data_IF_964243943899
#
_entry.id   IF_964243943899
#
_cell.length_a   1.000
_cell.length_b   1.000
_cell.length_c   1.000
_cell.angle_alpha   90.00
_cell.angle_beta   90.00
_cell.angle_gamma   90.00
#
_symmetry.space_group_name_H-M   'P 1'
#
loop_
_entity.id
_entity.type
_entity.pdbx_description
1 polymer ?
#
# COMPACT_ATOMS: atom_id res chain seq x y z
N UNK A 1 10.58 10.00 -12.32
CA UNK A 1 9.62 9.86 -13.42
C UNK A 1 8.26 9.54 -12.21
N UNK A 2 8.43 8.44 -11.84
CA UNK A 2 7.44 7.87 -11.35
C UNK A 2 6.52 8.16 -9.75
N UNK A 3 7.06 9.26 -9.17
CA UNK A 3 6.48 9.56 -7.62
C UNK A 3 5.38 11.20 -7.68
N UNK A 4 5.65 11.80 -9.29
CA UNK A 4 4.73 12.80 -9.39
C UNK A 4 3.37 12.09 -9.60
N UNK A 5 3.37 11.44 -10.96
CA UNK A 5 2.52 10.44 -11.27
C UNK A 5 1.42 9.81 -9.99
N UNK A 6 2.39 9.32 -9.25
CA UNK A 6 1.76 8.32 -8.17
C UNK A 6 0.69 9.51 -7.19
N UNK A 7 1.84 10.86 -7.08
CA UNK A 7 0.84 11.50 -6.29
C UNK A 7 -0.54 12.41 -7.11
N UNK A 8 0.00 12.34 -8.28
CA UNK A 8 -1.56 12.94 -8.95
C UNK A 8 -2.77 11.81 -8.93
N UNK A 9 -1.81 10.84 -8.85
CA UNK A 9 -3.28 9.08 -9.13
C UNK A 9 -4.02 9.46 -7.54
N UNK A 10 -3.13 9.74 -6.77
CA UNK A 10 -3.45 9.29 -4.96
C UNK A 10 -4.49 10.76 -4.87
N UNK A 11 -3.68 11.67 -5.51
CA UNK A 11 -5.11 12.83 -5.81
C UNK A 11 -6.59 13.12 -6.28
N UNK A 12 -6.50 12.11 -7.14
CA UNK A 12 -7.45 12.05 -8.16
C UNK A 12 -8.29 10.93 -8.15
N UNK A 13 -7.74 9.88 -7.93
CA UNK A 13 -8.91 9.09 -7.05
C UNK A 13 -9.11 8.42 -5.74
N UNK A 14 -10.67 8.10 -5.76
CA UNK A 14 -11.27 7.93 -4.90
C UNK A 14 -11.54 6.77 -3.66
N UNK A 15 -11.19 5.51 -4.05
CA UNK A 15 -11.06 4.46 -3.76
C UNK A 15 -9.83 3.34 -3.74
N UNK A 16 -9.31 3.39 -2.72
CA UNK A 16 -7.93 2.38 -2.66
C UNK A 16 -8.04 0.92 -1.82
N UNK A 17 -7.59 -0.46 -2.38
CA UNK A 17 -6.97 -1.32 -1.49
C UNK A 17 -5.46 -1.08 -0.80
N UNK A 18 -4.87 -1.18 -0.33
CA UNK A 18 -3.74 -1.65 0.80
C UNK A 18 -3.23 -2.50 0.48
N UNK A 19 -2.47 -3.26 -0.11
CA UNK A 19 -1.95 -4.55 0.34
C UNK A 19 -0.79 -4.85 1.11
N UNK A 20 -0.35 -5.57 2.26
CA UNK A 20 0.93 -5.86 2.76
C UNK A 20 1.09 -7.38 2.79
N UNK A 21 2.41 -7.90 2.98
CA UNK A 21 2.61 -9.25 2.97
C UNK A 21 1.96 -9.94 3.78
N UNK A 22 1.96 -11.31 4.03
CA UNK A 22 1.97 -12.50 4.95
C UNK A 22 2.83 -12.19 5.86
N UNK A 23 2.72 -12.71 7.12
CA UNK A 23 3.62 -12.65 8.49
C UNK A 23 4.02 -11.16 8.74
N UNK A 24 3.45 -9.86 8.49
CA UNK A 24 3.89 -8.94 8.53
C UNK A 24 4.66 -8.46 9.71
N UNK A 25 5.77 -7.62 9.35
CA UNK A 25 6.46 -7.15 10.58
C UNK A 25 6.03 -5.62 10.21
N UNK A 26 7.29 -4.46 11.08
CA UNK A 26 7.04 -3.51 11.62
C UNK A 26 6.76 -2.67 10.05
N UNK A 27 8.05 -2.75 9.70
CA UNK A 27 7.53 -1.86 8.26
C UNK A 27 6.82 -1.73 7.18
N UNK A 28 5.48 -3.33 6.79
CA UNK A 28 4.85 -3.06 6.19
C UNK A 28 3.85 -2.91 7.02
N UNK A 29 3.42 -3.00 8.45
CA UNK A 29 2.35 -2.76 9.49
C UNK A 29 2.63 -1.04 9.30
N UNK A 30 3.53 -0.20 9.56
CA UNK A 30 3.48 0.73 9.73
C UNK A 30 3.39 1.54 8.21
N UNK A 31 3.84 1.15 7.19
CA UNK A 31 4.24 2.00 5.96
C UNK A 31 2.32 2.42 5.47
N UNK A 32 1.56 0.68 5.64
CA UNK A 32 0.24 0.34 5.49
C UNK A 32 -0.73 1.59 5.66
N UNK A 33 0.00 1.52 7.10
CA UNK A 33 -1.24 2.39 8.01
C UNK A 33 -0.61 3.93 7.97
N UNK A 34 0.21 4.49 7.70
CA UNK A 34 0.62 5.59 7.82
C UNK A 34 -0.13 5.95 6.00
N UNK A 35 0.16 5.24 5.09
CA UNK A 35 0.12 5.94 4.25
C UNK A 35 -2.31 5.81 3.74
N UNK A 36 -2.46 4.92 4.42
CA UNK A 36 -3.92 4.60 4.75
C UNK A 36 -4.70 5.89 5.63
N UNK A 37 -4.00 6.38 6.60
CA UNK A 37 -4.37 7.43 7.29
C UNK A 37 -4.38 8.83 6.83
N UNK A 38 -2.96 8.47 5.83
CA UNK A 38 -3.00 9.96 5.02
C UNK A 38 -4.09 10.05 3.53
N UNK A 39 -4.39 9.18 3.02
CA UNK A 39 -5.32 8.73 2.32
C UNK A 39 -6.86 9.08 2.53
N UNK A 40 -6.88 9.05 3.95
CA UNK A 40 -8.25 8.60 4.40
C UNK A 40 -8.45 10.56 4.89
N UNK A 41 -7.62 11.05 5.13
CA UNK A 41 -7.47 12.61 5.83
C UNK A 41 -7.90 13.24 4.53
N UNK A 42 -7.22 12.92 3.08
CA UNK A 42 -8.01 13.56 1.87
C UNK A 42 -9.50 13.09 1.63
N UNK A 43 -9.51 12.57 2.44
CA UNK A 43 -11.52 11.60 2.18
C UNK A 43 -11.61 11.05 1.25
N UNK A 44 -10.63 9.86 1.02
CA UNK A 44 -10.27 8.79 0.33
C UNK A 44 -11.08 7.63 1.14
N UNK A 45 -11.71 6.92 0.21
CA UNK A 45 -11.83 5.01 0.74
C UNK A 45 -10.87 4.65 0.66
N UNK A 46 -10.20 4.41 1.89
CA UNK A 46 -9.47 3.21 1.85
C UNK A 46 -9.55 1.62 2.87
N UNK A 47 -9.75 0.66 2.44
CA UNK A 47 -8.97 -0.95 3.01
C UNK A 47 -8.10 -0.99 3.06
N UNK A 48 -7.22 -1.22 4.49
CA UNK A 48 -5.97 -2.19 4.44
C UNK A 48 -6.38 -3.63 4.57
N UNK A 49 -5.59 -4.41 3.48
CA UNK A 49 -5.76 -6.00 4.01
C UNK A 49 -4.35 -6.36 4.09
N UNK A 50 -4.38 -7.43 5.18
CA UNK A 50 -3.00 -8.47 5.38
C UNK A 50 -3.91 -9.78 5.59
N UNK A 51 -3.09 -10.94 5.04
CA UNK A 51 -3.70 -12.16 4.83
C UNK A 51 -3.77 -12.67 6.55
N UNK A 52 -2.13 -12.34 7.40
CA UNK A 52 -2.57 -13.14 8.15
C UNK A 52 -3.07 -11.97 9.09
N UNK A 53 -3.03 -12.48 10.80
CA UNK A 53 -3.43 -11.70 11.54
C UNK A 53 -1.91 -10.66 12.03
N UNK A 54 -2.61 -9.07 12.66
CA UNK A 54 -1.35 -8.44 13.16
C UNK A 54 -0.71 -9.13 14.45
N UNK A 55 0.40 -9.02 14.40
CA UNK A 55 1.14 -9.48 15.55
C UNK A 55 1.10 -8.75 16.48
N UNK A 56 0.67 -8.96 17.93
CA UNK A 56 0.40 -8.16 19.28
C UNK A 56 0.89 -7.03 19.57
N UNK A 57 2.47 -6.99 19.28
CA UNK A 57 3.56 -6.11 19.16
C UNK A 57 3.27 -4.71 18.82
N UNK A 58 2.40 -5.13 17.60
CA UNK A 58 1.77 -3.75 17.09
C UNK A 58 0.37 -3.01 16.76
N UNK A 59 -0.30 -3.94 17.95
CA UNK A 59 -1.80 -3.69 18.41
C UNK A 59 -1.92 -2.39 19.25
N UNK A 60 -0.47 -1.38 19.28
CA UNK A 60 -0.76 -0.44 19.65
C UNK A 60 -0.85 0.81 18.93
N UNK A 61 -0.56 0.71 17.38
CA UNK A 61 -0.58 1.59 16.00
C UNK A 61 -2.11 1.92 16.22
N UNK A 62 -2.24 3.13 15.81
CA UNK A 62 -3.16 3.76 15.66
C UNK A 62 -3.95 3.48 14.29
N UNK A 63 -5.19 2.91 14.18
CA UNK A 63 -6.14 1.81 13.11
C UNK A 63 -6.38 0.55 13.10
N UNK A 64 -4.63 0.13 13.79
CA UNK A 64 -4.45 -1.30 13.43
C UNK A 64 -5.89 -2.31 13.34
N UNK A 65 -6.64 -1.54 14.21
CA UNK A 65 -8.06 -2.95 14.66
C UNK A 65 -8.62 -2.84 13.49
N UNK A 66 -8.63 -2.07 12.40
CA UNK A 66 -9.43 -1.63 11.11
C UNK A 66 -8.84 -2.42 10.08
N UNK A 67 -7.54 -2.92 9.71
CA UNK A 67 -7.18 -4.14 8.72
C UNK A 67 -7.79 -5.30 8.89
N UNK A 68 -8.16 -5.29 7.68
CA UNK A 68 -9.08 -6.65 7.37
C UNK A 68 -8.12 -7.84 6.96
N UNK A 69 -8.79 -9.11 6.69
CA UNK A 69 -8.09 -9.97 6.26
C UNK A 69 -8.22 -10.65 4.68
N UNK A 70 -9.40 -10.14 4.66
CA UNK A 70 -9.73 -10.76 3.56
C UNK A 70 -10.37 -9.14 2.61
N UNK A 71 -10.58 -9.35 1.51
CA UNK A 71 -11.50 -7.92 0.23
C UNK A 71 -12.16 -8.36 -0.78
N UNK A 72 -13.90 -7.84 -0.99
CA UNK A 72 -14.07 -8.18 -2.30
C UNK A 72 -13.57 -7.49 -3.42
N UNK A 73 -13.12 -8.26 -4.42
CA UNK A 73 -12.84 -7.81 -5.71
C UNK A 73 -13.73 -6.54 -6.92
N UNK A 74 -13.76 -5.51 -6.72
CA UNK A 74 -14.69 -4.55 -7.78
C UNK A 74 -14.98 -3.06 -7.43
N UNK A 75 -14.82 -2.89 -5.84
CA UNK A 75 -15.09 -1.05 -5.46
C UNK A 75 -13.96 -0.75 -5.51
N UNK A 76 -12.79 -0.66 -5.86
CA UNK A 76 -11.03 0.24 -5.82
C UNK A 76 -10.85 0.47 -7.13
N UNK A 77 -10.32 1.41 -7.29
CA UNK A 77 -9.71 2.05 -8.21
C UNK A 77 -8.06 2.02 -8.64
N UNK A 78 -7.80 1.78 -7.61
CA UNK A 78 -6.23 1.94 -7.28
C UNK A 78 -6.20 0.60 -6.24
N UNK A 79 -5.12 -0.50 -6.60
CA UNK A 79 -4.12 -1.29 -5.37
C UNK A 79 -3.10 -0.78 -5.25
N UNK A 80 -2.55 -0.95 -3.98
CA UNK A 80 -1.15 -0.08 -3.62
C UNK A 80 -0.66 -1.70 -2.66
N UNK A 81 0.30 -2.12 -3.27
CA UNK A 81 1.11 -3.06 -2.49
C UNK A 81 2.46 -2.41 -1.76
N UNK A 82 2.45 -2.86 -0.06
CA UNK A 82 3.41 -1.91 0.56
C UNK A 82 4.56 -3.15 1.03
N UNK A 83 6.00 -2.64 0.95
CA UNK A 83 6.82 -3.67 1.51
C UNK A 83 6.47 -5.40 0.99
N UNK A 84 6.09 -5.75 -0.04
CA UNK A 84 5.33 -7.10 -0.30
C UNK A 84 6.88 -7.82 -1.20
N UNK A 85 7.75 -7.56 -1.08
CA UNK A 85 9.24 -7.98 -2.10
C UNK A 85 8.19 -9.04 -3.37
N UNK A 86 7.44 -9.62 -3.28
CA UNK A 86 6.96 -10.52 -4.58
C UNK A 86 5.20 -10.62 -4.19
N UNK A 87 4.64 -10.27 -5.55
CA UNK A 87 3.09 -10.95 -5.42
C UNK A 87 3.03 -12.18 -4.35
N UNK A 88 3.18 -13.20 -4.24
CA UNK A 88 2.89 -14.04 -3.31
C UNK A 88 3.04 -13.88 -2.08
N UNK A 89 3.58 -13.12 -1.43
CA UNK A 89 3.48 -12.29 0.24
C UNK A 89 2.75 -11.78 0.46
N UNK A 90 2.01 -11.50 -0.51
CA UNK A 90 0.20 -10.73 -0.42
C UNK A 90 -0.44 -11.77 0.21
N UNK A 91 -0.91 -13.04 -0.24
CA UNK A 91 -1.98 -14.19 -0.04
C UNK A 91 -2.86 -13.86 -1.16
N UNK A 92 -2.27 -12.78 -2.33
CA UNK A 92 -3.45 -12.89 -2.66
C UNK A 92 -3.22 -12.54 -4.41
N UNK A 93 -2.32 -13.36 -5.05
CA UNK A 93 -1.34 -13.10 -5.93
C UNK A 93 -2.32 -13.10 -7.89
N UNK A 94 -3.26 -14.44 -6.94
CA UNK A 94 -3.88 -14.30 -8.67
C UNK A 94 -5.06 -13.31 -8.61
N UNK A 95 -5.67 -13.11 -7.81
CA UNK A 95 -6.89 -12.09 -7.66
C UNK A 95 -6.03 -10.79 -8.19
N UNK A 96 -4.54 -10.46 -7.51
CA UNK A 96 -4.23 -9.20 -8.12
C UNK A 96 -3.73 -9.11 -9.86
N UNK A 97 -3.26 -10.27 -10.04
CA UNK A 97 -3.42 -10.06 -11.58
C UNK A 97 -4.56 -10.17 -11.96
N UNK A 98 -5.55 -10.79 -11.71
CA UNK A 98 -6.85 -10.64 -12.18
C UNK A 98 -7.79 -9.02 -12.43
N UNK A 99 -7.31 -8.72 -11.13
CA UNK A 99 -8.09 -7.35 -10.93
C UNK A 99 -6.42 -6.46 -11.59
N UNK A 100 -5.85 -6.57 -12.14
CA UNK A 100 -4.86 -5.43 -13.46
C UNK A 100 -5.35 -6.09 -14.81
N UNK A 101 -4.90 -7.43 -15.03
CA UNK A 101 -4.94 -7.73 -16.39
C UNK A 101 -6.58 -7.41 -16.84
N UNK A 102 -7.59 -8.14 -16.11
CA UNK A 102 -8.79 -7.88 -16.82
C UNK A 102 -9.20 -7.39 -16.30
N UNK A 103 -9.53 -6.86 -15.56
CA UNK A 103 -10.70 -5.81 -14.96
C UNK A 103 -10.08 -4.08 -15.18
N UNK A 104 -9.03 -3.75 -15.60
CA UNK A 104 -7.77 -2.48 -15.32
C UNK A 104 -8.02 -1.77 -14.67
N UNK A 105 -7.89 -2.04 -13.58
CA UNK A 105 -7.19 -1.79 -11.73
C UNK A 105 -5.70 -1.13 -11.90
N UNK A 106 -5.50 -0.12 -11.55
CA UNK A 106 -4.43 0.48 -11.29
C UNK A 106 -3.56 -0.04 -10.02
N UNK A 107 -2.23 -0.53 -10.30
CA UNK A 107 -1.55 -0.35 -9.47
C UNK A 107 -0.20 -0.09 -8.97
N UNK A 108 -0.17 0.14 -7.69
CA UNK A 108 1.28 1.10 -7.28
C UNK A 108 2.24 0.21 -6.57
N UNK A 109 3.22 -0.27 -6.45
CA UNK A 109 3.99 -0.92 -5.83
C UNK A 109 4.89 -0.13 -5.32
N UNK A 110 5.13 0.09 -3.60
CA UNK A 110 6.11 0.58 -3.06
C UNK A 110 6.35 -0.04 -2.24
N UNK A 111 8.06 -0.01 -2.21
CA UNK A 111 8.98 -0.93 -1.77
C UNK A 111 10.28 -0.55 -1.71
N UNK A 112 11.59 -1.37 -0.92
CA UNK A 112 12.14 -1.21 -0.69
C UNK A 112 13.41 -2.32 -1.26
N UNK A 113 12.70 -3.42 -1.34
CA UNK A 113 13.20 -4.95 -1.96
C UNK A 113 13.63 -5.09 -3.24
N UNK A 114 14.47 -5.92 -3.39
CA UNK A 114 15.41 -5.71 -5.27
C UNK A 114 13.86 -6.59 -6.35
N UNK A 115 13.61 -5.57 -7.15
CA UNK A 115 12.99 -6.16 -8.69
C UNK A 115 12.34 -7.50 -8.10
N UNK A 116 11.25 -7.69 -8.33
CA UNK A 116 10.68 -8.75 -8.70
C UNK A 116 9.14 -8.89 -9.20
N UNK A 117 8.12 -9.83 -9.26
CA UNK A 117 7.04 -9.86 -10.49
C UNK A 117 5.37 -8.55 -10.41
N UNK A 118 5.98 -8.26 -9.08
CA UNK A 118 4.87 -7.00 -9.11
C UNK A 118 5.98 -5.82 -9.59
N UNK A 119 7.00 -5.69 -9.77
CA UNK A 119 7.83 -4.55 -10.27
C UNK A 119 7.25 -4.46 -11.73
N UNK A 120 6.75 -5.83 -12.07
CA UNK A 120 6.26 -6.12 -13.71
C UNK A 120 5.06 -6.31 -14.23
N UNK A 121 4.20 -6.25 -12.81
CA UNK A 121 3.01 -6.31 -12.72
C UNK A 121 2.16 -4.79 -12.62
N UNK A 122 2.92 -3.94 -11.78
CA UNK A 122 2.75 -3.13 -11.43
C UNK A 122 2.12 -1.44 -12.52
N UNK A 123 1.26 -1.00 -12.70
CA UNK A 123 1.36 0.31 -13.07
C UNK A 123 2.18 1.36 -13.35
N UNK A 124 2.69 1.75 -11.60
CA UNK A 124 3.66 2.52 -11.32
C UNK A 124 4.06 2.11 -10.23
N UNK A 125 5.44 2.18 -10.08
CA UNK A 125 6.44 1.98 -8.88
C UNK A 125 7.17 2.74 -8.52
N UNK A 126 6.80 2.98 -6.92
CA UNK A 126 7.59 3.56 -6.43
C UNK A 126 8.56 2.44 -5.78
N UNK A 127 10.14 2.31 -6.22
CA UNK A 127 10.70 1.41 -5.70
C UNK A 127 12.32 1.90 -5.65
N UNK A 128 12.62 2.18 -4.06
CA UNK A 128 14.01 2.66 -3.88
C UNK A 128 14.92 1.42 -3.33
N UNK A 129 15.68 1.36 -3.60
CA UNK A 129 16.51 0.39 -3.03
C UNK A 129 17.87 0.70 -2.18
N UNK A 130 17.81 2.15 -2.25
CA UNK A 130 18.86 3.11 -1.11
C UNK A 130 18.20 3.52 -0.01
N UNK A 131 16.34 3.45 -0.08
CA UNK A 131 15.57 3.72 1.43
C UNK A 131 15.72 2.66 2.55
N UNK A 132 15.87 2.93 3.62
CA UNK A 132 16.09 2.23 4.66
C UNK A 132 14.49 1.72 5.09
N UNK A 133 13.48 1.66 4.57
CA UNK A 133 12.27 1.11 4.86
C UNK A 133 11.06 1.76 3.91
N UNK A 134 10.66 0.76 3.90
CA UNK A 134 8.99 1.41 2.85
C UNK A 134 8.26 2.55 3.43
N UNK A 135 8.41 2.33 5.13
CA UNK A 135 7.94 3.60 5.72
C UNK A 135 8.40 4.60 5.41
N UNK A 136 9.67 5.08 5.38
CA UNK A 136 10.50 6.25 4.79
C UNK A 136 10.10 6.79 3.48
N UNK A 137 9.70 5.68 2.33
CA UNK A 137 9.16 5.76 0.71
C UNK A 137 7.91 6.83 1.59
N UNK A 138 6.99 6.02 2.00
CA UNK A 138 5.68 6.21 2.38
C UNK A 138 5.13 7.55 3.18
N UNK A 139 6.45 8.06 4.15
CA UNK A 139 6.95 9.46 4.57
C UNK A 139 7.25 10.74 3.64
N UNK A 140 7.68 10.35 2.38
CA UNK A 140 7.82 11.27 1.35
C UNK A 140 6.70 11.69 0.15
N UNK A 141 5.81 10.42 0.55
CA UNK A 141 4.91 9.79 -0.59
C UNK A 141 3.66 11.50 0.48
N UNK A 142 3.44 10.98 1.78
CA UNK A 142 2.59 11.57 2.58
C UNK A 142 3.28 13.40 2.04
N UNK A 143 4.78 13.60 2.29
CA UNK A 143 5.36 14.88 2.24
C UNK A 143 4.34 15.88 1.49
N UNK A 144 4.52 14.60 0.09
CA UNK A 144 4.40 15.12 -1.36
C UNK A 144 2.54 15.51 -1.76
N UNK A 145 2.11 15.01 -1.00
CA UNK A 145 0.63 15.08 -0.85
C UNK A 145 0.02 16.06 -0.20
N UNK A 146 1.22 16.78 0.94
CA UNK A 146 0.86 17.90 1.41
C UNK A 146 0.09 17.72 3.40
N UNK A 147 0.11 16.49 3.43
CA UNK A 147 -0.83 15.86 4.86
C UNK A 147 -0.35 16.26 5.68
N UNK A 148 -0.41 16.89 6.39
CA UNK A 148 -0.01 17.13 7.84
C UNK A 148 0.62 15.96 8.70
N UNK A 149 1.57 15.99 9.37
CA UNK A 149 2.42 14.91 9.95
C UNK A 149 2.40 15.67 11.40
N UNK A 150 2.02 15.23 12.15
CA UNK A 150 1.77 15.18 13.61
C UNK A 150 2.77 14.22 14.74
N UNK A 151 2.79 14.58 16.26
CA UNK A 151 3.74 13.94 16.97
C UNK A 151 2.06 12.91 17.28
N UNK A 152 1.36 12.50 17.48
CA UNK A 152 0.19 11.79 17.98
C UNK A 152 0.27 10.83 17.19
#
# INVERSE_FOLDING_TARGET
MGSNEVIDLFSQKETFLLLIHHCPDGDAIASSLALGMALRFLGKQVDIVCADPIPQAFRFLPTVHKVKHDFLSGDYEVIVTLDCGDSRRTGFSERIKELVRKNNKLLVNIDHHPKNDLHSLATHNIVDYSAPSTTYIVYQIIKSLEVPIDHK
#
